data_IF_215194890254
#
_entry.id   IF_215194890254
#
_cell.length_a   1.000
_cell.length_b   1.000
_cell.length_c   1.000
_cell.angle_alpha   90.00
_cell.angle_beta   90.00
_cell.angle_gamma   90.00
#
_symmetry.space_group_name_H-M   'P 1'
#
loop_
_entity.id
_entity.type
_entity.pdbx_description
1 polymer ?
#
# COMPACT_ATOMS: atom_id res chain seq x y z
N UNK A 1 -41.48 28.09 71.12
CA UNK A 1 -39.83 29.47 70.67
C UNK A 1 -38.70 29.41 70.39
N UNK A 2 -38.76 29.37 68.32
CA UNK A 2 -38.30 30.48 67.96
C UNK A 2 -36.85 31.00 68.73
N UNK A 3 -36.29 30.75 68.29
CA UNK A 3 -35.34 31.32 66.89
C UNK A 3 -34.51 31.34 65.97
N UNK A 4 -34.79 30.64 64.93
CA UNK A 4 -34.14 31.74 63.51
C UNK A 4 -32.45 32.53 63.59
N UNK A 5 -31.75 31.33 62.95
CA UNK A 5 -30.56 32.08 62.03
C UNK A 5 -29.66 30.99 61.67
N UNK A 6 -30.14 30.26 60.36
CA UNK A 6 -29.78 30.78 59.18
C UNK A 6 -28.23 31.12 59.51
N UNK A 7 -27.41 30.21 59.41
CA UNK A 7 -25.69 30.42 58.83
C UNK A 7 -25.99 31.00 57.69
N UNK A 8 -26.13 32.60 57.57
CA UNK A 8 -25.85 33.65 56.50
C UNK A 8 -24.21 33.59 56.27
N UNK A 9 -23.75 32.53 54.96
CA UNK A 9 -22.75 32.89 54.63
C UNK A 9 -22.39 34.46 54.19
N UNK A 10 -21.47 35.11 54.69
CA UNK A 10 -21.56 36.31 54.85
C UNK A 10 -20.15 36.36 53.53
N UNK A 11 -21.43 37.29 52.33
CA UNK A 11 -21.14 37.45 51.09
C UNK A 11 -19.72 38.57 50.96
N UNK A 12 -18.59 38.19 50.79
CA UNK A 12 -17.44 38.83 50.85
C UNK A 12 -17.27 39.19 49.28
N UNK A 13 -17.84 40.46 48.83
CA UNK A 13 -17.71 40.91 47.54
C UNK A 13 -16.41 41.14 47.71
N UNK A 14 -15.26 41.09 47.28
CA UNK A 14 -13.86 41.66 47.11
C UNK A 14 -14.30 42.06 45.31
N UNK A 15 -14.47 42.80 45.20
CA UNK A 15 -14.32 43.35 43.32
C UNK A 15 -13.16 43.59 43.40
N UNK A 16 -12.26 42.47 42.79
CA UNK A 16 -10.85 42.73 42.27
C UNK A 16 -11.33 42.70 40.70
N UNK A 17 -11.60 44.15 40.27
CA UNK A 17 -11.55 43.92 39.13
C UNK A 17 -9.83 43.94 38.26
N UNK A 18 -9.71 42.41 37.83
CA UNK A 18 -8.55 42.17 37.08
C UNK A 18 -9.06 42.71 35.79
N UNK A 19 -8.50 43.86 35.43
CA UNK A 19 -8.31 44.05 33.92
C UNK A 19 -7.52 43.25 33.14
N UNK A 20 -8.35 42.21 32.83
CA UNK A 20 -7.56 41.58 31.67
C UNK A 20 -7.55 42.29 30.29
N UNK A 21 -5.94 42.46 30.40
CA UNK A 21 -5.96 42.75 29.24
C UNK A 21 -6.73 42.41 27.77
N UNK A 22 -7.01 42.72 27.01
CA UNK A 22 -7.57 42.21 25.87
C UNK A 22 -6.63 41.53 25.18
N UNK A 23 -5.29 42.38 25.26
CA UNK A 23 -4.18 41.54 24.39
C UNK A 23 -3.26 40.50 24.62
N UNK A 24 -3.46 39.92 26.02
CA UNK A 24 -3.06 39.04 26.56
C UNK A 24 -3.94 37.32 26.12
N UNK A 25 -4.67 37.95 25.96
CA UNK A 25 -6.14 36.46 25.22
C UNK A 25 -5.99 36.81 23.80
N UNK A 26 -5.39 38.06 23.14
CA UNK A 26 -5.66 37.94 21.51
C UNK A 26 -4.39 37.22 21.68
N UNK A 27 -3.61 37.48 22.33
CA UNK A 27 -1.80 37.22 21.95
C UNK A 27 -1.96 35.37 22.45
N UNK A 28 -2.80 35.04 23.20
CA UNK A 28 -2.52 33.27 23.52
C UNK A 28 -3.98 32.69 22.44
N UNK A 29 -4.92 33.55 22.16
CA UNK A 29 -6.10 32.95 21.01
C UNK A 29 -4.86 32.74 19.63
N UNK A 30 -3.87 33.58 19.69
CA UNK A 30 -3.33 33.83 17.96
C UNK A 30 -1.96 32.18 18.30
N UNK A 31 -1.79 32.48 19.39
CA UNK A 31 -0.43 31.25 19.76
C UNK A 31 -0.96 29.42 19.51
N UNK A 32 -2.47 29.68 20.20
CA UNK A 32 -3.71 28.29 19.93
C UNK A 32 -3.57 28.32 18.97
N UNK A 33 -3.70 29.04 17.96
CA UNK A 33 -4.46 28.86 16.10
C UNK A 33 -3.03 28.41 15.47
N UNK A 34 -2.28 29.13 15.96
CA UNK A 34 -0.60 29.01 15.00
C UNK A 34 -0.41 27.25 15.48
N UNK A 35 -0.73 27.07 16.57
CA UNK A 35 -0.45 25.15 17.03
C UNK A 35 -1.35 24.35 16.59
N UNK A 36 -2.64 24.99 16.32
CA UNK A 36 -3.81 24.12 15.66
C UNK A 36 -3.39 24.16 14.13
N UNK A 37 -3.17 25.08 13.44
CA UNK A 37 -1.88 24.97 11.96
C UNK A 37 -1.23 23.89 11.57
N UNK A 38 -0.34 24.11 12.69
CA UNK A 38 1.00 22.90 12.67
C UNK A 38 0.66 21.59 12.81
N UNK A 39 -0.28 21.24 13.68
CA UNK A 39 -1.12 20.21 14.03
C UNK A 39 -1.30 19.66 12.51
N UNK A 40 -2.37 20.61 11.86
CA UNK A 40 -3.27 20.57 10.81
C UNK A 40 -2.06 19.66 9.56
N UNK A 41 -1.43 20.74 9.09
CA UNK A 41 -0.62 20.60 8.15
C UNK A 41 1.04 19.32 8.45
N UNK A 42 0.95 18.63 9.78
CA UNK A 42 2.23 17.69 9.99
C UNK A 42 1.21 16.27 9.64
N UNK A 43 -0.21 16.60 10.14
CA UNK A 43 -1.23 16.01 9.54
C UNK A 43 -1.65 15.48 8.02
N UNK A 44 -1.73 16.64 7.60
CA UNK A 44 -2.18 16.65 5.79
C UNK A 44 -0.61 16.04 5.06
N UNK A 45 0.74 16.41 5.87
CA UNK A 45 2.33 15.78 5.65
C UNK A 45 2.16 14.07 5.37
N UNK A 46 1.59 13.68 6.14
CA UNK A 46 1.81 12.16 7.35
C UNK A 46 0.81 11.39 5.83
N UNK A 47 -0.89 11.90 5.87
CA UNK A 47 -1.10 11.47 4.55
C UNK A 47 -0.85 11.52 3.16
N UNK A 48 -0.13 12.68 3.07
CA UNK A 48 0.82 12.50 1.82
C UNK A 48 1.59 11.81 1.43
N UNK A 49 2.37 11.53 2.40
CA UNK A 49 3.18 10.06 2.61
C UNK A 49 2.63 9.01 2.37
N UNK A 50 2.12 8.67 3.37
CA UNK A 50 1.15 6.92 3.53
C UNK A 50 0.45 6.91 1.62
N UNK A 51 -0.43 7.91 1.30
CA UNK A 51 -0.61 8.07 0.10
C UNK A 51 0.43 7.85 -0.96
N UNK A 52 1.05 8.07 -1.01
CA UNK A 52 2.27 8.21 -1.96
C UNK A 52 3.23 6.44 -1.34
N UNK A 53 3.58 6.34 -0.21
CA UNK A 53 3.62 4.96 -0.41
C UNK A 53 3.22 3.86 -0.55
N UNK A 54 1.91 4.00 -0.69
CA UNK A 54 0.96 2.90 -0.59
C UNK A 54 0.37 2.50 -2.33
N UNK A 55 0.95 4.01 -3.19
CA UNK A 55 0.81 3.82 -4.54
C UNK A 55 2.28 3.01 -5.19
N UNK A 56 3.09 3.74 -4.25
CA UNK A 56 4.50 2.77 -4.48
C UNK A 56 4.54 1.43 -4.67
N UNK A 57 4.08 0.97 -3.42
CA UNK A 57 4.15 -0.43 -3.13
C UNK A 57 3.40 -1.18 -3.91
N UNK A 58 2.25 -0.79 -4.55
CA UNK A 58 1.12 -1.70 -5.04
C UNK A 58 1.94 -1.84 -6.22
N UNK A 59 2.92 -0.68 -7.13
CA UNK A 59 3.39 -0.57 -8.02
C UNK A 59 4.39 -1.86 -8.36
N UNK A 60 5.36 -1.65 -7.13
CA UNK A 60 6.38 -2.75 -6.97
C UNK A 60 5.84 -4.20 -6.92
N UNK A 61 4.63 -4.15 -6.08
CA UNK A 61 4.29 -5.86 -6.08
C UNK A 61 4.43 -6.45 -7.66
N UNK A 62 3.75 -5.36 -8.05
CA UNK A 62 3.16 -5.68 -9.79
C UNK A 62 4.29 -6.36 -10.74
N UNK A 63 5.33 -5.43 -10.20
CA UNK A 63 6.80 -6.08 -10.64
C UNK A 63 7.66 -6.80 -10.33
N UNK A 64 7.23 -7.54 -9.20
CA UNK A 64 8.05 -8.74 -8.60
C UNK A 64 7.32 -9.95 -8.83
N UNK A 65 6.37 -9.80 -8.86
CA UNK A 65 5.37 -11.31 -9.89
C UNK A 65 5.77 -11.13 -11.03
N UNK A 66 6.47 -10.26 -12.09
CA UNK A 66 6.40 -10.17 -13.17
C UNK A 66 8.21 -10.48 -13.35
N UNK A 67 9.47 -10.14 -12.43
CA UNK A 67 10.28 -10.87 -12.11
C UNK A 67 10.58 -12.32 -12.11
N UNK A 68 9.70 -12.23 -11.19
CA UNK A 68 9.96 -14.05 -10.71
C UNK A 68 9.10 -14.66 -12.00
N UNK A 69 7.82 -14.56 -12.41
CA UNK A 69 7.30 -15.37 -13.88
C UNK A 69 8.85 -15.44 -14.98
N UNK A 70 9.68 -14.17 -15.25
CA UNK A 70 10.43 -14.04 -16.38
C UNK A 70 11.80 -14.79 -15.84
N UNK A 71 12.14 -14.73 -14.25
CA UNK A 71 13.23 -15.65 -13.55
C UNK A 71 12.94 -17.48 -13.70
N UNK A 72 11.93 -17.56 -13.66
CA UNK A 72 11.11 -18.74 -13.91
C UNK A 72 11.34 -19.46 -15.54
N UNK A 73 10.69 -18.54 -16.51
CA UNK A 73 10.90 -18.93 -17.57
C UNK A 73 12.40 -19.09 -18.25
N UNK A 74 13.65 -18.12 -17.75
CA UNK A 74 15.02 -17.99 -18.08
C UNK A 74 15.29 -19.39 -17.90
N UNK A 75 15.27 -20.04 -16.29
CA UNK A 75 15.61 -21.08 -16.20
C UNK A 75 15.40 -22.11 -16.83
N UNK A 76 13.84 -22.29 -17.60
CA UNK A 76 13.51 -23.37 -18.53
C UNK A 76 13.47 -23.10 -19.97
N UNK A 77 14.02 -22.14 -20.35
CA UNK A 77 14.53 -21.78 -21.47
C UNK A 77 16.25 -22.36 -21.29
N UNK A 78 17.27 -22.04 -20.46
CA UNK A 78 18.51 -22.58 -20.07
C UNK A 78 18.61 -24.22 -20.40
N UNK A 79 17.64 -24.91 -19.39
CA UNK A 79 17.71 -26.08 -19.55
C UNK A 79 17.00 -27.14 -21.04
N UNK A 80 16.48 -26.30 -21.88
CA UNK A 80 16.22 -26.67 -23.32
C UNK A 80 17.24 -26.29 -24.39
N UNK A 81 18.39 -25.24 -23.96
CA UNK A 81 18.71 -24.85 -24.79
C UNK A 81 20.16 -25.82 -24.91
N UNK A 82 20.47 -25.84 -26.13
CA UNK A 82 21.83 -26.50 -26.60
C UNK A 82 22.34 -25.74 -27.17
N UNK A 83 23.91 -25.60 -26.77
CA UNK A 83 25.10 -25.00 -26.73
C UNK A 83 25.93 -25.46 -27.67
N UNK A 84 25.62 -25.23 -28.77
CA UNK A 84 26.61 -25.87 -29.83
C UNK A 84 28.50 -25.24 -28.99
N UNK A 85 29.56 -26.08 -29.14
CA UNK A 85 30.86 -25.85 -29.03
C UNK A 85 31.39 -25.10 -30.37
N UNK A 86 31.94 -24.18 -30.62
CA UNK A 86 32.97 -23.36 -31.43
C UNK A 86 33.25 -24.21 -32.06
N UNK A 87 34.37 -25.32 -31.09
CA UNK A 87 35.27 -26.29 -31.47
C UNK A 87 35.14 -27.61 -31.00
N UNK A 88 34.55 -28.29 -31.63
CA UNK A 88 34.38 -29.86 -31.45
C UNK A 88 35.05 -30.73 -30.64
N UNK A 89 36.61 -30.63 -30.67
CA UNK A 89 37.59 -30.85 -29.90
C UNK A 89 37.68 -30.21 -28.69
N UNK A 90 37.23 -29.47 -28.52
CA UNK A 90 37.59 -28.77 -26.96
C UNK A 90 36.80 -27.70 -27.30
N UNK A 91 35.87 -28.67 -26.23
CA UNK A 91 34.27 -27.99 -25.70
C UNK A 91 34.70 -26.96 -24.12
N UNK A 92 34.14 -26.10 -23.74
CA UNK A 92 34.09 -24.85 -23.18
C UNK A 92 33.13 -25.38 -21.92
N UNK A 93 33.24 -25.12 -20.83
CA UNK A 93 32.27 -25.57 -19.84
C UNK A 93 31.13 -24.24 -20.19
N UNK A 94 29.78 -25.24 -20.01
CA UNK A 94 28.66 -24.86 -20.97
C UNK A 94 28.16 -24.84 -22.11
N UNK A 95 29.70 -25.39 -22.78
CA UNK A 95 28.82 -26.41 -24.06
C UNK A 95 27.77 -27.92 -23.71
N UNK A 96 26.83 -27.93 -24.75
CA UNK A 96 26.34 -29.49 -24.72
C UNK A 96 27.26 -30.21 -25.28
N UNK A 97 27.14 -31.68 -24.38
CA UNK A 97 27.38 -33.07 -25.10
C UNK A 97 27.50 -33.16 -26.73
N UNK A 98 27.82 -34.00 -27.01
CA UNK A 98 28.35 -34.39 -28.76
C UNK A 98 26.82 -35.22 -29.16
N UNK A 99 26.11 -35.98 -28.28
CA UNK A 99 24.75 -36.64 -28.28
C UNK A 99 23.53 -35.62 -28.06
N UNK A 100 23.71 -34.51 -27.09
CA UNK A 100 22.37 -33.66 -27.25
C UNK A 100 22.82 -33.10 -28.90
N UNK A 101 24.00 -32.02 -29.15
CA UNK A 101 24.21 -31.73 -30.32
C UNK A 101 23.52 -32.52 -31.83
N UNK A 102 23.73 -33.93 -31.39
CA UNK A 102 23.04 -35.05 -32.85
C UNK A 102 21.80 -35.08 -32.94
N UNK A 103 20.98 -34.94 -31.68
CA UNK A 103 19.70 -34.86 -31.28
C UNK A 103 18.88 -33.45 -31.50
N UNK A 104 19.95 -32.43 -31.85
CA UNK A 104 18.63 -30.96 -31.61
C UNK A 104 18.37 -30.98 -32.97
N UNK A 105 17.11 -30.61 -33.05
CA UNK A 105 16.54 -30.15 -34.04
C UNK A 105 16.21 -28.58 -33.93
N UNK A 106 15.70 -28.25 -35.76
CA UNK A 106 15.31 -26.63 -35.46
C UNK A 106 13.96 -26.28 -35.32
N UNK A 107 13.60 -25.71 -34.11
CA UNK A 107 12.26 -25.49 -33.82
C UNK A 107 11.49 -24.31 -34.71
N UNK A 108 11.01 -24.34 -36.16
CA UNK A 108 10.47 -23.60 -36.95
C UNK A 108 9.19 -22.83 -35.97
N UNK A 109 8.93 -22.76 -35.02
CA UNK A 109 7.76 -21.73 -34.11
C UNK A 109 8.51 -20.60 -34.11
N UNK A 110 7.88 -19.49 -34.20
CA UNK A 110 7.95 -17.73 -33.81
C UNK A 110 8.24 -17.73 -32.02
N UNK A 111 7.94 -18.57 -31.78
CA UNK A 111 7.72 -18.59 -29.96
C UNK A 111 8.11 -19.85 -29.38
N UNK A 112 9.66 -19.95 -28.58
CA UNK A 112 10.19 -20.94 -28.47
C UNK A 112 9.39 -21.67 -26.88
N UNK A 113 9.16 -20.75 -26.06
CA UNK A 113 8.38 -21.06 -24.76
C UNK A 113 6.68 -19.85 -24.89
N UNK A 114 5.81 -20.84 -25.07
CA UNK A 114 4.54 -20.25 -25.31
C UNK A 114 4.60 -19.39 -24.04
N UNK A 115 3.73 -18.21 -24.53
CA UNK A 115 3.15 -17.20 -22.55
C UNK A 115 1.98 -17.93 -22.59
N UNK A 116 1.56 -18.55 -22.08
CA UNK A 116 0.57 -18.92 -21.23
C UNK A 116 -0.56 -17.80 -20.84
N UNK A 117 -1.29 -17.18 -21.73
CA UNK A 117 -2.56 -16.68 -21.48
C UNK A 117 -3.20 -16.90 -20.54
N UNK A 118 -2.92 -17.21 -18.74
CA UNK A 118 -3.77 -17.52 -18.08
C UNK A 118 -5.02 -17.46 -18.08
N UNK A 119 -5.73 -18.70 -18.57
CA UNK A 119 -7.10 -18.70 -18.46
C UNK A 119 -7.38 -17.96 -16.98
N UNK A 120 -8.52 -17.48 -16.56
CA UNK A 120 -8.69 -17.13 -14.79
C UNK A 120 -9.21 -18.58 -14.77
N UNK A 121 -8.65 -19.07 -13.00
CA UNK A 121 -8.87 -20.11 -12.79
C UNK A 121 -10.40 -20.24 -12.66
N UNK A 122 -11.81 -20.68 -12.84
CA UNK A 122 -13.14 -20.44 -12.53
C UNK A 122 -12.88 -20.98 -11.22
N UNK A 123 -13.39 -20.04 -9.94
CA UNK A 123 -13.55 -20.10 -9.16
C UNK A 123 -15.07 -21.16 -8.94
N UNK A 124 -14.83 -22.58 -8.11
CA UNK A 124 -16.27 -22.81 -7.47
C UNK A 124 -16.74 -21.88 -6.99
N UNK A 125 -18.36 -22.44 -7.14
CA UNK A 125 -19.05 -21.86 -5.88
C UNK A 125 -18.57 -22.02 -4.59
N UNK A 126 -18.90 -20.85 -3.70
CA UNK A 126 -18.37 -20.58 -2.42
C UNK A 126 -19.45 -20.41 -1.53
N UNK A 127 -20.22 -20.94 -0.72
CA UNK A 127 -20.89 -20.52 0.49
C UNK A 127 -21.02 -19.33 0.93
N UNK A 128 -21.74 -18.03 0.68
CA UNK A 128 -21.69 -16.57 1.03
C UNK A 128 -21.64 -16.78 2.64
N UNK A 129 -20.33 -16.11 2.78
CA UNK A 129 -20.11 -15.62 4.16
C UNK A 129 -20.79 -14.12 4.95
N UNK A 130 -21.42 -14.48 5.94
CA UNK A 130 -21.96 -13.16 6.91
C UNK A 130 -21.42 -11.93 6.47
N UNK A 131 -19.80 -11.82 6.34
CA UNK A 131 -19.00 -10.56 6.08
C UNK A 131 -19.45 -10.23 4.81
N UNK A 132 -19.61 -11.11 3.05
CA UNK A 132 -19.64 -10.95 2.05
C UNK A 132 -21.06 -10.55 1.74
N UNK A 133 -22.29 -10.75 3.18
CA UNK A 133 -23.36 -10.15 2.82
C UNK A 133 -23.87 -8.99 2.68
N UNK A 134 -22.85 -8.51 4.29
CA UNK A 134 -23.12 -7.53 4.91
C UNK A 134 -22.65 -6.15 3.93
N UNK A 135 -21.61 -6.56 3.04
CA UNK A 135 -21.03 -5.81 2.13
C UNK A 135 -21.81 -5.13 1.00
N UNK A 136 -22.27 -3.88 1.63
CA UNK A 136 -23.59 -3.42 0.18
C UNK A 136 -22.46 -3.44 -0.89
N UNK A 137 -22.82 -3.55 -2.00
CA UNK A 137 -21.73 -3.10 -3.18
C UNK A 137 -21.68 -1.91 -3.59
N UNK A 138 -23.07 -1.11 -3.54
CA UNK A 138 -23.44 -0.05 -4.38
C UNK A 138 -22.72 1.26 -2.97
N UNK A 139 -23.14 0.97 -2.22
CA UNK A 139 -22.31 2.45 -0.84
C UNK A 139 -20.76 2.15 -1.36
N UNK A 140 -19.86 1.20 -1.29
CA UNK A 140 -18.78 1.50 -1.73
C UNK A 140 -18.55 1.80 -2.48
N UNK A 141 -18.78 1.72 -4.31
CA UNK A 141 -18.89 2.23 -4.94
C UNK A 141 -19.21 3.36 -5.43
N UNK A 142 -20.29 3.35 -4.93
CA UNK A 142 -20.47 5.44 -4.86
C UNK A 142 -19.56 6.27 -4.13
N UNK A 143 -19.04 6.06 -2.88
CA UNK A 143 -17.89 6.77 -2.07
C UNK A 143 -16.60 7.04 -2.68
N UNK A 144 -16.38 5.87 -3.61
CA UNK A 144 -15.24 5.95 -4.91
C UNK A 144 -14.97 6.88 -5.95
N UNK A 145 -15.91 7.35 -6.27
CA UNK A 145 -16.55 8.10 -7.57
C UNK A 145 -16.80 9.43 -7.15
N UNK A 146 -16.86 9.71 -5.96
CA UNK A 146 -17.14 11.10 -5.60
C UNK A 146 -15.72 12.09 -4.91
N UNK A 147 -14.56 11.01 -4.53
CA UNK A 147 -13.24 11.54 -4.78
C UNK A 147 -12.06 11.67 -5.93
#
# INVERSE_FOLDING_TARGET
>A
MTDKSILVTQLQQSHSTESVNPDIERLQSTQAFRLQEKGQQEQNNTIVHDNTSYKKQKIDGRRNELKEKNQIRLKKYEGRMILFPVNKKKPKPGDSSQKECDTALQLKRKRLLPLATQKKKHEKSRKVSSESMRLECSDRLGWKRKM
#
